data_IF_382759520478
#
_entry.id   IF_382759520478
#
_cell.length_a   1.000
_cell.length_b   1.000
_cell.length_c   1.000
_cell.angle_alpha   90.00
_cell.angle_beta   90.00
_cell.angle_gamma   90.00
#
_symmetry.space_group_name_H-M   'P 1'
#
loop_
_entity.id
_entity.type
_entity.pdbx_description
1 polymer ?
#
# COMPACT_ATOMS: atom_id res chain seq x y z
N UNK A 1 -2.09 -7.75 24.32
CA UNK A 1 -2.83 -8.98 23.79
C UNK A 1 -4.23 -8.97 24.42
N UNK A 2 -5.27 -9.09 24.12
CA UNK A 2 -6.85 -9.49 24.87
C UNK A 2 -7.03 -10.78 24.38
N UNK A 3 -7.22 -11.15 25.47
CA UNK A 3 -8.08 -12.59 25.56
C UNK A 3 -9.66 -12.55 25.03
N UNK A 4 -10.26 -13.13 24.56
CA UNK A 4 -11.68 -13.48 24.53
C UNK A 4 -12.77 -12.51 25.01
N UNK A 5 -12.41 -13.10 26.54
CA UNK A 5 -12.96 -12.17 27.62
C UNK A 5 -12.65 -10.73 27.75
N UNK A 6 -11.78 -10.15 27.71
CA UNK A 6 -11.03 -9.11 27.68
C UNK A 6 -11.50 -8.37 26.22
N UNK A 7 -11.20 -8.99 25.52
CA UNK A 7 -11.84 -7.69 23.63
C UNK A 7 -13.72 -8.04 23.55
N UNK A 8 -14.24 -9.43 24.44
CA UNK A 8 -15.73 -8.78 24.70
C UNK A 8 -15.82 -7.76 25.54
N UNK A 9 -15.48 -7.75 26.75
CA UNK A 9 -15.73 -6.86 27.38
C UNK A 9 -15.28 -4.95 26.91
N UNK A 10 -14.29 -5.07 26.11
CA UNK A 10 -13.48 -3.59 25.68
C UNK A 10 -14.37 -3.57 24.34
N UNK A 11 -15.13 -4.29 24.02
CA UNK A 11 -16.12 -3.94 22.16
C UNK A 11 -17.04 -5.10 22.52
N UNK A 12 -18.00 -4.38 23.08
CA UNK A 12 -19.24 -5.18 23.47
C UNK A 12 -20.29 -5.37 22.45
N UNK A 13 -19.92 -4.88 21.41
CA UNK A 13 -20.95 -4.45 20.20
C UNK A 13 -20.27 -5.86 18.91
N UNK A 14 -19.17 -6.44 19.57
CA UNK A 14 -18.49 -7.10 18.51
C UNK A 14 -19.20 -8.60 19.14
N UNK A 15 -19.22 -9.59 18.14
CA UNK A 15 -19.23 -11.44 17.93
C UNK A 15 -17.79 -11.46 18.77
N UNK A 16 -17.30 -12.58 19.69
CA UNK A 16 -15.41 -12.74 19.98
C UNK A 16 -15.99 -13.93 19.94
N UNK A 17 -16.95 -15.28 19.79
CA UNK A 17 -17.03 -16.52 20.35
C UNK A 17 -15.66 -17.38 19.33
N UNK A 18 -15.63 -16.82 17.90
CA UNK A 18 -14.84 -17.41 17.38
C UNK A 18 -12.96 -17.08 17.54
N UNK A 19 -13.13 -16.09 18.22
CA UNK A 19 -11.76 -15.27 18.30
C UNK A 19 -10.80 -15.63 19.61
N UNK A 20 -9.78 -16.50 19.24
CA UNK A 20 -8.92 -17.06 20.74
C UNK A 20 -8.03 -15.82 21.27
N UNK A 21 -7.59 -14.95 20.32
CA UNK A 21 -6.96 -13.76 20.92
C UNK A 21 -6.91 -12.56 19.78
N UNK A 22 -6.56 -11.29 20.21
CA UNK A 22 -6.38 -10.19 19.79
C UNK A 22 -5.40 -9.32 20.28
N UNK A 23 -4.91 -8.78 19.28
CA UNK A 23 -4.00 -7.25 19.56
C UNK A 23 -4.37 -6.41 19.14
N UNK A 24 -4.18 -5.35 20.18
CA UNK A 24 -4.59 -3.76 20.47
C UNK A 24 -3.98 -2.96 20.49
N UNK A 25 -3.40 -1.94 20.25
CA UNK A 25 -2.96 -0.63 20.19
C UNK A 25 -3.41 0.07 21.30
N UNK A 26 -3.22 0.71 22.48
CA UNK A 26 -3.70 1.37 23.61
C UNK A 26 -3.58 2.74 23.16
N UNK A 27 -2.31 3.03 22.33
CA UNK A 27 -2.04 4.81 21.30
C UNK A 27 -0.91 3.81 20.95
N UNK A 28 -0.59 5.48 19.97
CA UNK A 28 0.63 5.57 19.11
C UNK A 28 -0.02 5.33 17.24
N UNK A 29 -1.11 4.47 17.67
CA UNK A 29 -1.81 3.97 16.46
C UNK A 29 -2.85 4.47 15.81
N UNK A 30 -3.30 4.58 14.80
CA UNK A 30 -4.96 4.87 14.22
C UNK A 30 -4.47 5.63 13.25
N UNK A 31 -5.59 5.46 12.41
CA UNK A 31 -6.22 6.24 10.73
C UNK A 31 -5.86 7.80 11.30
N UNK A 32 -5.37 8.40 9.89
CA UNK A 32 -5.35 9.52 9.60
C UNK A 32 -5.62 10.72 8.39
N UNK A 33 -6.02 11.57 7.92
CA UNK A 33 -5.63 12.23 6.83
C UNK A 33 -5.12 11.79 6.11
N UNK A 34 -4.97 11.00 4.88
CA UNK A 34 -3.92 10.73 4.08
C UNK A 34 -3.32 11.59 2.94
N UNK A 35 -4.45 12.33 2.49
CA UNK A 35 -4.53 13.72 1.77
C UNK A 35 -3.46 14.75 2.29
N UNK A 36 -3.71 14.88 3.68
CA UNK A 36 -3.11 16.07 4.14
C UNK A 36 -1.70 15.76 4.38
N UNK A 37 -1.14 14.59 5.07
CA UNK A 37 0.31 13.81 5.03
C UNK A 37 0.94 14.14 3.31
N UNK A 38 0.47 14.01 2.69
CA UNK A 38 0.88 13.41 1.14
C UNK A 38 0.80 15.10 1.18
N UNK A 39 -0.04 16.48 0.94
CA UNK A 39 0.15 17.65 1.00
C UNK A 39 1.31 18.09 1.95
N UNK A 40 0.94 18.31 3.02
CA UNK A 40 2.46 18.23 3.94
C UNK A 40 3.46 17.95 2.99
N UNK A 41 3.96 16.53 2.86
CA UNK A 41 5.25 16.36 2.36
C UNK A 41 5.51 16.75 0.84
N UNK A 42 4.76 17.39 0.33
CA UNK A 42 4.80 17.75 -1.16
C UNK A 42 5.84 19.67 -1.07
N UNK A 43 4.96 19.84 0.06
CA UNK A 43 4.73 21.49 0.05
C UNK A 43 6.06 21.74 0.95
N UNK A 44 6.81 20.53 1.86
CA UNK A 44 7.96 20.82 2.14
C UNK A 44 8.92 20.27 1.07
N UNK A 45 8.76 19.15 0.48
CA UNK A 45 9.89 19.47 -0.30
C UNK A 45 10.21 20.26 -2.06
N UNK A 46 8.52 20.90 -1.66
CA UNK A 46 8.87 22.43 -3.07
C UNK A 46 9.54 23.50 -2.03
N UNK A 47 9.31 23.66 -0.61
CA UNK A 47 10.35 24.44 0.00
C UNK A 47 11.57 24.01 0.35
N UNK A 48 11.98 23.12 0.32
CA UNK A 48 13.74 22.74 -0.07
C UNK A 48 13.93 22.58 -1.69
N UNK A 49 13.05 22.94 -2.36
CA UNK A 49 13.97 23.24 -4.22
C UNK A 49 13.47 22.37 -4.98
N UNK A 50 12.86 20.97 -4.54
CA UNK A 50 12.24 20.57 -5.46
C UNK A 50 11.41 20.66 -6.28
N UNK A 51 11.61 20.11 -7.72
CA UNK A 51 10.47 20.71 -8.43
C UNK A 51 9.45 19.51 -9.00
N UNK A 52 8.34 19.67 -8.74
CA UNK A 52 7.44 18.92 -9.49
C UNK A 52 7.13 19.08 -10.64
N UNK A 53 6.84 18.11 -11.22
CA UNK A 53 6.38 18.36 -13.07
C UNK A 53 4.98 17.05 -13.00
N UNK A 54 4.29 17.52 -13.82
CA UNK A 54 3.41 16.91 -14.06
C UNK A 54 3.47 16.35 -15.59
N UNK A 55 3.90 15.18 -15.89
CA UNK A 55 4.12 14.63 -16.96
C UNK A 55 4.17 12.94 -16.89
N UNK A 56 3.75 12.73 -17.80
CA UNK A 56 4.09 10.80 -17.98
C UNK A 56 5.09 10.49 -18.64
N UNK A 57 6.07 9.29 -17.61
CA UNK A 57 7.27 9.01 -18.49
C UNK A 57 6.98 8.03 -18.98
N UNK A 58 7.59 8.02 -20.74
CA UNK A 58 7.33 7.22 -21.07
C UNK A 58 8.26 5.67 -21.57
N UNK A 59 9.48 5.99 -20.84
CA UNK A 59 10.33 5.23 -20.42
C UNK A 59 11.66 6.04 -19.68
N UNK A 60 12.90 4.70 -19.30
CA UNK A 60 14.19 5.50 -19.14
C UNK A 60 15.23 5.39 -20.04
N UNK A 61 15.91 6.71 -19.83
CA UNK A 61 17.04 6.45 -20.69
C UNK A 61 18.22 5.82 -20.14
N UNK A 62 18.73 4.99 -21.00
CA UNK A 62 19.91 3.94 -19.88
C UNK A 62 20.90 3.59 -21.13
N UNK A 63 22.53 3.87 -20.59
CA UNK A 63 23.34 3.20 -21.79
C UNK A 63 24.42 2.76 -20.82
N UNK A 64 25.25 1.44 -20.64
CA UNK A 64 26.29 1.33 -20.32
C UNK A 64 25.98 0.97 -18.79
N UNK A 65 24.85 0.15 -18.76
CA UNK A 65 24.96 0.30 -16.94
C UNK A 65 24.42 1.58 -16.18
N UNK A 66 24.17 2.73 -16.95
CA UNK A 66 23.70 3.71 -15.87
C UNK A 66 22.54 4.42 -16.49
N UNK A 67 21.55 4.83 -15.66
CA UNK A 67 20.98 5.77 -16.29
C UNK A 67 21.07 7.31 -16.31
N UNK A 68 20.82 7.71 -17.11
CA UNK A 68 20.97 8.66 -17.84
C UNK A 68 19.73 10.41 -17.50
N UNK A 69 18.67 9.37 -17.45
CA UNK A 69 17.02 10.31 -16.91
C UNK A 69 16.28 9.05 -17.39
N UNK A 70 14.87 10.47 -18.05
CA UNK A 70 13.45 9.78 -18.53
C UNK A 70 13.31 10.25 -19.62
N UNK A 71 12.91 9.71 -20.50
CA UNK A 71 11.86 10.03 -21.47
C UNK A 71 10.25 10.21 -21.00
N UNK A 72 9.93 11.86 -21.58
CA UNK A 72 8.25 11.64 -21.17
C UNK A 72 7.66 11.41 -22.55
N UNK A 73 6.41 11.17 -22.36
CA UNK A 73 5.44 10.85 -23.67
C UNK A 73 5.63 11.66 -24.70
N UNK A 74 5.55 12.96 -24.50
CA UNK A 74 5.36 14.26 -25.50
C UNK A 74 7.00 14.54 -26.20
N UNK A 75 8.00 13.32 -26.41
CA UNK A 75 9.27 12.91 -26.40
C UNK A 75 10.38 14.15 -25.56
N UNK A 76 9.85 14.80 -24.72
CA UNK A 76 11.30 15.34 -23.94
C UNK A 76 12.14 13.94 -23.30
N UNK A 77 12.97 14.37 -23.24
CA UNK A 77 14.29 14.39 -22.19
C UNK A 77 14.64 15.17 -21.10
N UNK A 78 14.31 14.52 -20.03
CA UNK A 78 15.14 14.97 -18.81
C UNK A 78 16.24 13.96 -18.50
N UNK A 79 17.37 15.13 -18.22
CA UNK A 79 18.49 14.36 -17.64
C UNK A 79 18.99 14.32 -16.55
N UNK A 80 19.37 13.17 -15.92
CA UNK A 80 19.64 13.09 -14.07
C UNK A 80 20.54 12.34 -14.32
N UNK A 81 21.54 12.98 -12.96
CA UNK A 81 22.58 11.85 -12.65
C UNK A 81 22.56 10.10 -12.00
N UNK A 82 21.09 10.51 -11.68
CA UNK A 82 20.37 9.28 -10.58
C UNK A 82 18.93 9.16 -11.28
N UNK A 83 18.22 7.90 -11.07
CA UNK A 83 16.60 7.76 -11.22
C UNK A 83 16.05 6.95 -10.18
N UNK A 84 15.35 7.58 -9.86
CA UNK A 84 14.45 6.45 -8.36
C UNK A 84 13.01 6.21 -9.18
N UNK A 85 12.48 4.94 -9.14
CA UNK A 85 11.12 4.16 -9.29
C UNK A 85 10.51 4.60 -8.37
N UNK A 86 9.70 5.55 -7.86
CA UNK A 86 8.79 4.84 -6.94
C UNK A 86 7.09 4.99 -7.94
N UNK A 87 7.12 4.59 -8.98
CA UNK A 87 5.80 4.38 -10.02
C UNK A 87 4.62 3.28 -9.32
N UNK A 88 4.67 2.43 -8.06
CA UNK A 88 3.88 1.86 -7.87
C UNK A 88 3.74 0.46 -9.13
N UNK A 89 2.68 0.31 -9.28
CA UNK A 89 2.17 -0.99 -10.33
C UNK A 89 2.68 -0.16 -12.24
N UNK A 90 3.26 0.81 -12.08
CA UNK A 90 3.78 1.20 -13.60
C UNK A 90 5.37 1.07 -13.01
N UNK A 91 5.71 0.34 -12.34
CA UNK A 91 7.44 0.00 -12.13
C UNK A 91 7.81 -0.70 -13.18
N UNK A 92 7.08 -1.92 -13.53
CA UNK A 92 7.09 -2.88 -14.59
C UNK A 92 7.51 -2.62 -15.93
N UNK A 93 6.46 -1.97 -16.21
CA UNK A 93 6.61 -1.20 -17.58
C UNK A 93 7.58 0.05 -18.01
N UNK A 94 8.06 0.74 -16.87
CA UNK A 94 9.26 1.27 -16.99
C UNK A 94 10.78 0.92 -17.45
N UNK A 95 10.74 -0.65 -16.07
CA UNK A 95 11.53 -1.66 -16.50
C UNK A 95 11.87 -2.51 -17.23
N UNK A 96 10.76 -2.57 -18.35
CA UNK A 96 10.93 -3.29 -19.58
C UNK A 96 11.32 -2.72 -20.80
N UNK A 97 11.40 -1.19 -20.54
CA UNK A 97 11.88 -0.54 -21.63
C UNK A 97 13.32 -0.54 -21.71
N UNK A 98 13.83 -1.14 -20.44
CA UNK A 98 15.60 -0.91 -20.46
C UNK A 98 15.79 -2.61 -20.59
N UNK A 99 14.85 -3.61 -20.82
CA UNK A 99 15.08 -5.23 -20.76
C UNK A 99 15.23 -5.57 -19.84
N UNK A 100 14.71 -4.53 -18.43
CA UNK A 100 14.56 -5.27 -17.00
C UNK A 100 13.28 -5.90 -16.49
N UNK A 101 13.27 -7.07 -15.93
CA UNK A 101 11.93 -7.74 -15.41
C UNK A 101 11.30 -7.61 -13.65
N UNK A 102 10.22 -6.82 -13.28
CA UNK A 102 10.19 -6.55 -12.06
C UNK A 102 8.67 -7.53 -11.75
N UNK A 103 8.81 -7.84 -10.65
CA UNK A 103 7.77 -9.01 -10.25
C UNK A 103 6.65 -8.31 -9.02
N UNK A 104 6.42 -6.85 -9.80
CA UNK A 104 5.39 -5.69 -9.52
C UNK A 104 3.90 -6.39 -10.09
N UNK A 105 3.06 -6.94 -9.66
CA UNK A 105 1.69 -6.58 -10.40
C UNK A 105 -0.03 -5.63 -9.81
N UNK A 106 -0.63 -4.95 -10.37
CA UNK A 106 -1.84 -4.58 -10.31
C UNK A 106 -2.53 -5.27 -9.42
N UNK A 107 -2.61 -5.11 -8.13
CA UNK A 107 -3.86 -6.12 -7.62
C UNK A 107 -5.05 -5.29 -6.96
N UNK A 108 -6.26 -5.23 -7.65
CA UNK A 108 -7.28 -4.17 -7.29
C UNK A 108 -8.05 -4.24 -6.05
N UNK A 109 -8.14 -3.30 -5.25
CA UNK A 109 -8.96 -3.48 -3.95
C UNK A 109 -10.15 -2.18 -4.26
N UNK A 110 -11.00 -2.88 -3.86
CA UNK A 110 -12.67 -1.66 -3.63
C UNK A 110 -12.72 -1.34 -2.00
N UNK A 111 -13.39 -0.09 -2.19
CA UNK A 111 -13.25 0.12 -0.43
C UNK A 111 -14.57 0.69 -0.67
N UNK A 112 -15.44 0.33 0.66
CA UNK A 112 -16.83 1.02 0.91
C UNK A 112 -16.87 1.60 1.78
N UNK A 113 -17.56 3.14 1.62
CA UNK A 113 -18.64 3.75 2.52
C UNK A 113 -19.87 3.55 3.24
N UNK A 114 -19.68 2.70 4.22
CA UNK A 114 -21.34 2.47 4.71
C UNK A 114 -22.26 3.37 5.85
N UNK A 115 -23.33 3.19 5.73
CA UNK A 115 -23.96 3.91 6.80
C UNK A 115 -24.91 2.45 7.26
N UNK A 116 -24.47 2.51 9.02
CA UNK A 116 -25.03 1.58 9.88
C UNK A 116 -25.75 2.13 11.16
N UNK A 117 -26.70 2.74 10.94
CA UNK A 117 -27.32 3.60 12.25
C UNK A 117 -27.58 2.95 13.54
N UNK A 118 -27.87 1.31 13.74
CA UNK A 118 -28.00 0.78 14.42
C UNK A 118 -26.56 0.04 15.55
N UNK A 119 -25.33 0.61 14.92
CA UNK A 119 -23.98 0.43 15.28
C UNK A 119 -23.63 1.70 16.05
N UNK A 120 -23.79 1.94 17.18
CA UNK A 120 -23.04 3.24 18.19
C UNK A 120 -21.44 2.64 19.15
N UNK A 121 -20.95 2.79 18.51
CA UNK A 121 -19.42 2.27 18.24
C UNK A 121 -18.78 3.55 17.81
N UNK A 122 -18.56 4.69 18.45
CA UNK A 122 -17.40 5.91 18.39
C UNK A 122 -16.15 5.89 18.16
N UNK A 123 -15.60 4.73 19.66
CA UNK A 123 -14.20 4.51 19.87
C UNK A 123 -13.91 3.19 19.17
N UNK A 124 -14.26 3.03 18.34
CA UNK A 124 -14.05 1.55 17.78
C UNK A 124 -12.40 1.79 16.84
N UNK A 125 -11.62 0.97 17.04
CA UNK A 125 -10.38 1.19 16.55
C UNK A 125 -10.50 0.84 14.92
N UNK A 126 -9.50 0.58 14.15
CA UNK A 126 -9.76 0.15 12.76
C UNK A 126 -9.48 -1.24 13.42
N UNK A 127 -10.57 -2.42 13.28
CA UNK A 127 -10.42 -3.87 12.70
C UNK A 127 -9.99 -4.03 11.91
N UNK A 128 -9.10 -5.06 11.94
CA UNK A 128 -8.58 -6.12 10.96
C UNK A 128 -8.99 -7.56 11.76
N UNK A 129 -9.67 -8.08 10.89
CA UNK A 129 -10.71 -9.08 11.07
C UNK A 129 -9.85 -11.00 10.37
N UNK A 130 -9.78 -11.92 11.16
CA UNK A 130 -9.35 -12.88 10.27
C UNK A 130 -9.92 -13.47 9.30
N UNK A 131 -11.40 -13.11 9.51
CA UNK A 131 -12.61 -13.11 8.32
C UNK A 131 -11.68 -12.88 7.05
N UNK A 132 -11.09 -11.95 6.52
CA UNK A 132 -10.21 -11.55 6.09
C UNK A 132 -11.22 -10.02 5.30
N UNK A 133 -11.55 -8.93 6.44
CA UNK A 133 -12.08 -7.99 5.97
C UNK A 133 -11.54 -6.29 7.44
N UNK A 134 -11.38 -5.54 6.76
CA UNK A 134 -11.17 -4.57 7.79
C UNK A 134 -12.64 -3.76 7.93
N UNK A 135 -12.22 -3.26 8.92
CA UNK A 135 -13.34 -1.67 9.21
C UNK A 135 -13.01 -0.53 10.03
N UNK A 136 -13.14 0.66 10.04
CA UNK A 136 -12.98 1.93 11.06
C UNK A 136 -14.06 2.24 10.82
N UNK A 137 -14.60 3.45 11.70
CA UNK A 137 -15.21 4.24 11.63
C UNK A 137 -14.69 5.69 10.69
N UNK A 138 -15.67 6.48 10.13
CA UNK A 138 -15.23 7.43 8.82
C UNK A 138 -16.22 8.63 9.48
N UNK A 139 -15.82 9.66 10.51
CA UNK A 139 -17.04 10.63 10.78
C UNK A 139 -18.30 9.56 11.53
N UNK A 140 -19.38 9.54 10.90
CA UNK A 140 -20.76 9.22 11.47
C UNK A 140 -20.34 7.61 10.52
N UNK A 141 -20.21 8.03 9.61
CA UNK A 141 -20.05 6.25 8.73
C UNK A 141 -18.96 5.46 9.13
N UNK A 142 -18.90 4.37 8.38
CA UNK A 142 -18.18 3.36 8.66
C UNK A 142 -17.05 3.34 7.05
N UNK A 143 -16.02 2.70 7.19
CA UNK A 143 -14.98 2.21 6.03
C UNK A 143 -14.63 0.81 5.63
N UNK A 144 -15.08 -0.02 5.17
CA UNK A 144 -14.59 -1.05 5.10
C UNK A 144 -13.90 -1.76 3.52
N UNK A 145 -13.57 -2.52 3.59
CA UNK A 145 -13.09 -3.69 2.57
C UNK A 145 -12.41 -4.72 2.59
N UNK A 146 -12.34 -5.35 1.97
CA UNK A 146 -11.55 -7.19 2.16
C UNK A 146 -10.67 -7.02 0.97
N UNK A 147 -9.69 -8.34 1.04
CA UNK A 147 -9.22 -8.93 -0.34
C UNK A 147 -10.54 -9.42 -1.05
N UNK A 148 -10.10 -9.72 -2.36
CA UNK A 148 -11.44 -10.07 -2.98
C UNK A 148 -11.11 -11.86 -3.16
N UNK A 149 -12.45 -12.51 -3.32
CA UNK A 149 -11.72 -14.29 -3.25
C UNK A 149 -10.84 -14.93 -4.58
N UNK A 150 -10.88 -14.00 -5.83
CA UNK A 150 -9.88 -14.08 -6.94
C UNK A 150 -9.18 -12.87 -7.14
N UNK A 151 -8.06 -13.41 -6.05
CA UNK A 151 -7.47 -11.97 -5.79
C UNK A 151 -5.98 -12.27 -7.01
N UNK A 152 -6.07 -11.65 -7.94
CA UNK A 152 -5.36 -11.99 -9.10
C UNK A 152 -5.09 -10.71 -9.71
N UNK A 153 -3.75 -10.49 -10.92
CA UNK A 153 -3.17 -9.12 -11.49
C UNK A 153 -4.72 -8.56 -12.28
N UNK A 154 -4.90 -7.30 -12.24
CA UNK A 154 -5.76 -6.52 -13.17
C UNK A 154 -5.46 -5.88 -14.44
N UNK A 155 -5.98 -4.99 -14.85
CA UNK A 155 -5.50 -4.01 -15.90
C UNK A 155 -5.46 -2.62 -14.66
N UNK A 156 -4.03 -2.27 -14.82
CA UNK A 156 -3.53 -1.13 -14.37
C UNK A 156 -4.53 -0.13 -14.49
N UNK A 157 -5.54 0.10 -15.47
CA UNK A 157 -6.45 1.14 -15.86
C UNK A 157 -8.03 0.93 -15.23
N UNK A 158 -8.34 0.09 -14.58
CA UNK A 158 -9.32 -0.74 -13.83
C UNK A 158 -9.66 -0.07 -12.63
N UNK A 159 -10.38 1.16 -12.71
CA UNK A 159 -10.56 1.47 -11.18
C UNK A 159 -11.98 1.73 -10.98
N UNK A 160 -12.89 1.00 -11.63
CA UNK A 160 -14.35 0.14 -11.30
C UNK A 160 -14.13 -0.40 -10.02
N UNK A 161 -15.02 -0.18 -9.40
CA UNK A 161 -15.58 -0.88 -7.67
C UNK A 161 -16.29 -1.91 -8.11
N UNK A 162 -15.76 -3.25 -7.32
CA UNK A 162 -16.40 -4.09 -7.43
C UNK A 162 -17.61 -4.45 -6.26
N UNK A 163 -18.84 -4.05 -6.85
CA UNK A 163 -19.61 -3.64 -6.12
C UNK A 163 -20.75 -5.21 -5.28
N UNK A 164 -20.19 -6.11 -5.86
CA UNK A 164 -20.27 -7.68 -5.91
C UNK A 164 -19.42 -7.84 -4.70
N UNK A 165 -18.50 -7.55 -4.24
CA UNK A 165 -17.62 -7.71 -3.00
C UNK A 165 -18.21 -7.39 -1.74
N UNK A 166 -18.87 -6.67 -1.61
CA UNK A 166 -19.58 -5.98 -0.65
C UNK A 166 -20.78 -6.79 -0.18
N UNK A 167 -21.61 -7.22 -0.49
CA UNK A 167 -22.78 -8.16 -0.72
C UNK A 167 -22.74 -9.46 -0.58
N UNK A 168 -21.42 -10.31 -1.35
CA UNK A 168 -21.16 -11.87 -1.37
C UNK A 168 -20.10 -11.80 -0.42
N UNK A 169 -19.16 -10.99 0.35
CA UNK A 169 -17.88 -11.02 1.02
C UNK A 169 -17.93 -10.06 1.87
N UNK A 170 -18.13 -8.81 2.21
CA UNK A 170 -18.16 -8.14 3.15
C UNK A 170 -19.46 -7.99 4.22
N UNK A 171 -20.47 -7.84 3.42
CA UNK A 171 -21.73 -7.59 4.66
C UNK A 171 -21.87 -9.20 5.95
N UNK A 172 -21.88 -10.36 4.64
CA UNK A 172 -22.19 -10.98 5.77
C UNK A 172 -21.06 -11.30 7.06
N UNK A 173 -19.52 -11.16 6.39
CA UNK A 173 -18.79 -11.19 7.49
C UNK A 173 -18.99 -10.07 8.71
N UNK A 174 -19.17 -8.65 8.24
CA UNK A 174 -19.58 -7.60 9.21
C UNK A 174 -21.00 -8.24 10.10
N UNK A 175 -21.63 -8.83 9.37
CA UNK A 175 -22.85 -9.18 10.30
C UNK A 175 -22.66 -10.32 11.06
N UNK A 176 -21.75 -11.27 10.78
CA UNK A 176 -21.32 -12.46 11.47
C UNK A 176 -20.97 -11.76 12.90
N UNK A 177 -19.99 -11.01 12.51
CA UNK A 177 -18.94 -10.18 13.58
C UNK A 177 -19.91 -9.24 14.61
N UNK A 178 -20.20 -8.01 14.20
CA UNK A 178 -21.36 -7.43 14.81
C UNK A 178 -22.77 -7.70 14.16
N UNK A 179 -24.15 -7.69 15.12
CA UNK A 179 -25.28 -8.05 14.47
C UNK A 179 -25.97 -6.24 14.03
N UNK A 180 -25.41 -5.58 14.68
CA UNK A 180 -25.66 -3.85 14.33
C UNK A 180 -25.49 -3.94 13.44
N UNK A 181 -24.45 -4.46 12.26
CA UNK A 181 -24.40 -4.49 10.76
C UNK A 181 -25.47 -5.11 9.60
N UNK A 182 -26.79 -5.32 10.44
CA UNK A 182 -27.84 -6.06 9.81
C UNK A 182 -28.61 -5.39 8.72
N UNK A 183 -28.44 -3.89 9.33
CA UNK A 183 -29.22 -2.74 8.46
C UNK A 183 -27.56 -2.32 7.83
N UNK A 184 -27.43 -1.92 6.56
CA UNK A 184 -26.48 -1.56 6.63
C UNK A 184 -26.36 -0.46 5.25
N UNK A 185 -26.23 0.46 4.33
CA UNK A 185 -26.22 0.99 3.14
C UNK A 185 -24.84 1.17 2.38
N UNK A 186 -24.78 1.06 1.35
CA UNK A 186 -23.31 1.50 0.66
C UNK A 186 -23.64 2.79 0.63
N UNK A 187 -23.06 3.74 0.92
CA UNK A 187 -23.15 5.46 0.40
C UNK A 187 -22.22 5.51 -0.95
N UNK A 188 -21.30 4.82 -0.74
CA UNK A 188 -19.83 5.17 -1.66
C UNK A 188 -18.93 3.87 -1.96
N UNK A 189 -18.33 3.79 -3.16
CA UNK A 189 -17.44 2.80 -3.22
C UNK A 189 -16.51 3.48 -4.02
N UNK A 190 -14.95 2.86 -4.33
CA UNK A 190 -13.95 3.62 -5.02
C UNK A 190 -13.17 2.18 -5.10
N UNK A 191 -12.86 2.33 -6.47
CA UNK A 191 -10.91 1.30 -6.18
C UNK A 191 -9.76 2.00 -5.89
N UNK A 192 -9.12 0.88 -5.87
CA UNK A 192 -7.62 1.50 -6.01
C UNK A 192 -6.90 0.29 -6.41
N UNK A 193 -5.74 0.38 -6.63
CA UNK A 193 -4.05 -0.50 -6.96
C UNK A 193 -3.59 -1.16 -5.92
N UNK A 194 -3.22 -1.86 -5.33
CA UNK A 194 -1.82 -2.29 -4.70
C UNK A 194 -0.69 -2.39 -5.70
N UNK A 195 0.26 -2.00 -5.59
CA UNK A 195 1.72 -2.52 -6.46
C UNK A 195 2.16 -3.82 -5.65
N UNK A 196 1.25 -4.66 -5.73
CA UNK A 196 1.62 -6.24 -5.16
C UNK A 196 2.98 -6.95 -5.81
N UNK A 197 3.68 -7.60 -4.79
CA UNK A 197 5.08 -8.08 -5.40
C UNK A 197 4.64 -9.24 -5.25
N UNK A 198 4.61 -9.92 -6.23
CA UNK A 198 4.24 -11.79 -6.19
C UNK A 198 5.39 -12.29 -6.07
N UNK A 199 6.94 -12.04 -5.77
CA UNK A 199 7.71 -12.95 -5.29
C UNK A 199 7.77 -13.32 -3.65
N UNK A 200 7.46 -12.53 -2.85
CA UNK A 200 7.38 -12.38 -1.58
C UNK A 200 6.56 -11.16 -0.37
N UNK A 201 5.42 -10.58 -1.69
CA UNK A 201 4.95 -9.71 -0.52
C UNK A 201 5.24 -8.74 -0.01
N UNK A 202 6.53 -8.38 0.04
CA UNK A 202 7.18 -7.16 0.71
C UNK A 202 8.21 -5.92 -0.39
N UNK A 203 8.31 -4.98 -0.09
CA UNK A 203 8.79 -3.59 -0.57
C UNK A 203 9.86 -4.16 -1.42
N UNK A 204 10.36 -3.60 -2.49
CA UNK A 204 11.55 -3.72 -3.44
C UNK A 204 12.19 -2.05 -3.20
N UNK A 205 13.13 -1.85 -2.40
CA UNK A 205 13.83 -0.92 -1.83
C UNK A 205 15.87 -0.96 -2.29
N UNK A 206 15.74 -0.11 -3.07
CA UNK A 206 17.41 0.24 -3.27
C UNK A 206 17.64 0.14 -4.30
N UNK A 207 18.80 -0.10 -4.65
CA UNK A 207 19.96 0.08 -6.15
C UNK A 207 19.41 -1.30 -6.92
N UNK A 208 19.08 -1.13 -8.16
CA UNK A 208 18.48 -1.79 -9.23
C UNK A 208 19.98 -2.76 -9.30
N UNK A 209 20.02 -3.89 -9.74
CA UNK A 209 21.19 -4.98 -10.56
C UNK A 209 21.66 -4.92 -11.69
N UNK A 210 22.95 -4.48 -11.01
CA UNK A 210 23.98 -4.22 -12.68
C UNK A 210 23.59 -2.79 -13.06
N UNK A 211 22.99 -2.02 -12.21
CA UNK A 211 23.01 -0.83 -12.67
C UNK A 211 23.43 0.14 -11.71
N UNK A 212 24.47 1.49 -11.93
CA UNK A 212 24.98 2.29 -10.91
C UNK A 212 24.29 3.72 -10.56
N UNK A 213 22.87 3.90 -11.00
CA UNK A 213 22.32 5.01 -10.38
C UNK A 213 20.73 4.78 -10.85
N UNK A 214 20.29 3.76 -10.93
CA UNK A 214 18.99 3.24 -11.36
C UNK A 214 18.52 2.56 -9.65
N UNK A 215 17.35 3.12 -8.94
CA UNK A 215 17.06 2.89 -8.05
C UNK A 215 15.69 2.80 -8.02
N UNK A 216 14.66 2.10 -7.08
CA UNK A 216 13.68 1.58 -6.69
C UNK A 216 13.31 1.64 -5.50
N UNK A 217 11.77 1.71 -5.39
CA UNK A 217 10.95 1.87 -3.72
C UNK A 217 9.55 1.50 -4.58
N UNK A 218 9.12 0.53 -4.31
CA UNK A 218 7.92 -0.33 -4.82
C UNK A 218 7.28 -1.48 -4.25
N UNK A 219 6.08 -2.25 -4.60
CA UNK A 219 5.89 -3.71 -4.23
C UNK A 219 5.53 -3.50 -3.06
N UNK A 220 5.12 -2.71 -2.39
CA UNK A 220 4.24 -2.46 -1.24
C UNK A 220 3.16 -3.35 -0.45
N UNK A 221 3.00 -3.99 -1.47
CA UNK A 221 1.95 -5.00 -1.07
C UNK A 221 0.73 -4.32 -0.24
N UNK A 222 0.32 -2.83 -0.89
CA UNK A 222 -0.82 -2.81 0.54
C UNK A 222 -0.24 -1.72 1.98
N UNK A 223 1.53 -1.99 2.37
CA UNK A 223 2.30 -1.24 3.16
C UNK A 223 2.28 -0.20 3.37
N UNK A 224 2.26 0.63 2.00
CA UNK A 224 3.24 1.93 1.16
C UNK A 224 2.87 3.03 2.58
N UNK A 225 1.79 2.94 2.13
CA UNK A 225 1.54 4.33 3.73
C UNK A 225 1.99 4.65 4.97
N UNK A 226 1.95 3.30 5.83
CA UNK A 226 3.09 3.38 6.91
C UNK A 226 4.23 2.92 7.07
N UNK A 227 4.44 2.48 5.37
CA UNK A 227 6.31 1.93 5.24
C UNK A 227 7.04 3.59 4.81
N UNK A 228 6.10 4.44 3.81
CA UNK A 228 6.59 5.67 2.84
C UNK A 228 7.75 6.03 3.79
N UNK A 229 7.75 6.74 5.10
CA UNK A 229 8.68 7.83 5.78
C UNK A 229 9.80 7.01 6.01
N UNK A 230 10.02 5.86 6.21
CA UNK A 230 11.22 5.59 6.83
C UNK A 230 12.19 4.68 5.26
N UNK A 231 10.83 4.28 4.49
CA UNK A 231 11.55 3.62 3.15
C UNK A 231 12.46 5.36 2.61
N UNK A 232 11.39 6.29 2.11
CA UNK A 232 12.12 7.41 1.30
C UNK A 232 13.40 7.81 2.23
N UNK A 233 13.52 7.73 3.57
CA UNK A 233 14.24 7.96 4.41
C UNK A 233 15.60 7.24 4.22
N UNK A 234 15.65 6.67 4.07
CA UNK A 234 16.87 5.44 4.06
C UNK A 234 17.24 5.28 2.30
N UNK A 235 16.43 5.34 1.09
CA UNK A 235 16.68 5.56 0.05
C UNK A 235 17.27 6.73 -0.24
N UNK A 236 16.52 7.80 -0.07
CA UNK A 236 17.40 9.12 0.33
C UNK A 236 19.31 9.41 0.77
N UNK A 237 19.31 8.31 1.87
CA UNK A 237 20.47 7.78 2.51
C UNK A 237 21.46 7.36 1.21
N UNK A 238 20.91 6.20 1.18
CA UNK A 238 21.55 5.27 0.45
C UNK A 238 21.80 6.28 -1.23
N UNK A 239 20.94 7.07 -2.03
CA UNK A 239 21.03 7.96 -3.07
C UNK A 239 22.29 9.03 -3.15
N UNK A 240 22.42 9.53 -1.86
CA UNK A 240 23.13 10.90 -1.31
C UNK A 240 24.52 10.17 -1.06
N UNK A 241 24.56 8.94 -0.04
CA UNK A 241 25.60 9.13 1.04
C UNK A 241 25.95 7.45 0.07
N UNK A 242 25.82 6.83 -0.85
CA UNK A 242 26.03 5.53 -1.03
C UNK A 242 25.79 3.81 -0.03
N UNK A 243 24.93 4.62 0.98
CA UNK A 243 25.18 3.66 2.19
C UNK A 243 23.55 3.89 2.98
N UNK A 244 23.21 2.93 3.59
CA UNK A 244 22.24 3.34 4.80
C UNK A 244 23.06 3.82 5.95
N UNK A 245 22.33 4.61 6.74
CA UNK A 245 23.01 5.44 7.78
C UNK A 245 22.06 5.34 9.23
N UNK A 246 20.48 5.49 8.86
CA UNK A 246 19.74 5.49 10.08
C UNK A 246 18.91 4.27 10.46
N UNK A 247 18.77 3.69 9.05
CA UNK A 247 17.81 2.38 9.09
C UNK A 247 18.27 1.50 7.63
N UNK A 248 18.61 0.39 8.28
CA UNK A 248 19.22 -0.67 7.01
C UNK A 248 18.39 -1.38 6.34
N UNK A 249 17.90 -0.89 5.03
CA UNK A 249 16.77 -1.67 4.34
C UNK A 249 17.44 -3.02 3.06
N UNK A 250 18.75 -2.74 3.62
CA UNK A 250 18.78 -3.92 2.51
C UNK A 250 18.46 -5.42 2.25
N UNK A 251 17.84 -5.85 3.66
CA UNK A 251 17.33 -6.65 3.36
C UNK A 251 15.71 -6.86 2.43
N UNK A 252 15.56 -5.37 2.01
CA UNK A 252 14.97 -5.12 0.80
C UNK A 252 15.06 -4.65 -0.28
N UNK A 253 16.66 -4.93 -0.53
CA UNK A 253 16.97 -5.08 -1.69
C UNK A 253 16.53 -5.94 -2.83
N UNK A 254 17.04 -5.43 -4.73
CA UNK A 254 15.89 -6.14 -5.14
C UNK A 254 16.77 -7.31 -5.10
N UNK A 255 18.22 -7.31 -5.00
CA UNK A 255 19.07 -8.49 -5.15
C UNK A 255 18.82 -9.83 -4.63
N UNK A 256 17.58 -9.62 -3.65
CA UNK A 256 17.20 -10.95 -2.69
C UNK A 256 16.42 -11.95 -3.63
N UNK A 257 15.61 -11.08 -4.81
CA UNK A 257 14.98 -11.49 -5.94
C UNK A 257 15.35 -12.22 -7.08
N UNK A 258 17.45 -11.84 -7.56
CA UNK A 258 17.92 -12.34 -8.26
C UNK A 258 18.53 -13.92 -7.36
N UNK A 259 18.50 -13.84 -6.08
CA UNK A 259 19.44 -14.64 -5.38
C UNK A 259 18.39 -15.91 -4.76
N UNK A 260 16.92 -15.54 -5.11
CA UNK A 260 15.62 -16.40 -4.59
C UNK A 260 15.79 -16.52 -3.58
N UNK A 261 15.77 -15.47 -2.68
CA UNK A 261 15.76 -15.49 -0.95
C UNK A 261 15.04 -14.55 -0.53
N UNK A 262 13.11 -14.76 -0.86
CA UNK A 262 12.19 -14.33 -0.09
C UNK A 262 12.32 -13.99 1.15
N UNK A 263 11.53 -12.87 1.45
CA UNK A 263 11.31 -12.68 3.04
C UNK A 263 9.83 -12.18 2.76
N UNK A 264 8.86 -12.94 3.06
CA UNK A 264 7.80 -13.73 3.11
C UNK A 264 6.63 -12.51 4.02
N UNK A 265 5.99 -11.27 3.40
CA UNK A 265 4.79 -11.01 4.28
C UNK A 265 3.76 -11.77 4.33
N UNK A 266 3.39 -11.72 5.50
CA UNK A 266 2.20 -12.64 5.96
C UNK A 266 1.05 -12.10 6.23
N UNK A 267 1.24 -10.15 6.68
CA UNK A 267 -0.02 -9.66 6.93
C UNK A 267 -0.41 -9.13 5.94
N UNK A 268 -0.48 -9.58 4.77
CA UNK A 268 -1.31 -8.41 3.66
C UNK A 268 -2.69 -8.87 4.18
N UNK A 269 -3.20 -7.80 3.79
CA UNK A 269 -4.80 -7.62 3.51
C UNK A 269 -5.94 -7.42 2.34
#
# INVERSE_FOLDING_TARGET
LLTRAALAARFPWMRVDDVALASFGPSGEGWFDNMALLGGLRSLATAAGVRALRAEVAAIVAQAGAAHGVRLADGTTLAAGAVVLSAGTRTPALLETIGEECPIEPRKRTVFVIDAPDVNAPDAPLLVDHAGFYLRPEGRHWLTGAVPQADGPCDPEDFEPDLGLFEEVIWPRLYARAPGFAAVKVLRAWAGHYDFNRFDRNAVVGLWPGRSNLYVLTGFSGHGLQQAPAMGRGLAELVTAGRYETLDLSVLGPDRMAEGAPLLEKAVV
#
